data_IF_722327197375
#
_entry.id   IF_722327197375
#
_cell.length_a   1.000
_cell.length_b   1.000
_cell.length_c   1.000
_cell.angle_alpha   90.00
_cell.angle_beta   90.00
_cell.angle_gamma   90.00
#
_symmetry.space_group_name_H-M   'P 1'
#
loop_
_entity.id
_entity.type
_entity.pdbx_description
1 polymer ?
#
# COMPACT_ATOMS: atom_id res chain seq x y z
N UNK A 1 10.73 -30.00 -14.04
CA UNK A 1 10.56 -29.26 -13.32
C UNK A 1 10.29 -27.97 -13.51
N UNK A 2 9.01 -28.21 -11.58
CA UNK A 2 7.97 -27.22 -11.80
C UNK A 2 8.38 -25.80 -11.76
N UNK A 3 9.33 -24.84 -12.95
CA UNK A 3 9.35 -23.80 -13.28
C UNK A 3 8.27 -22.83 -12.34
N UNK A 4 8.92 -22.72 -10.63
CA UNK A 4 7.47 -21.55 -9.77
C UNK A 4 8.01 -20.63 -10.39
N UNK A 5 6.78 -19.21 -10.65
CA UNK A 5 7.04 -18.22 -10.82
C UNK A 5 7.35 -17.55 -9.62
N UNK A 6 8.16 -16.44 -10.17
CA UNK A 6 8.51 -15.61 -8.65
C UNK A 6 7.47 -14.85 -7.70
N UNK A 7 7.92 -14.22 -7.15
CA UNK A 7 6.58 -13.23 -5.75
C UNK A 7 6.97 -12.43 -5.82
N UNK A 8 6.52 -11.42 -5.68
CA UNK A 8 6.61 -9.86 -5.54
C UNK A 8 5.60 -9.60 -3.98
N UNK A 9 6.51 -8.71 -3.13
CA UNK A 9 5.92 -8.66 -2.29
C UNK A 9 6.27 -7.03 -1.77
N UNK A 10 4.70 -6.41 -1.67
CA UNK A 10 4.55 -4.67 -1.55
C UNK A 10 5.15 -4.92 -0.08
N UNK A 11 6.06 -4.18 0.62
CA UNK A 11 6.28 -4.00 1.85
C UNK A 11 5.86 -1.88 2.16
N UNK A 12 5.38 -1.97 2.88
CA UNK A 12 4.68 -0.66 3.56
C UNK A 12 5.13 -0.52 4.70
N UNK A 13 5.83 0.87 4.85
CA UNK A 13 6.38 1.29 6.80
C UNK A 13 4.83 2.64 6.55
N UNK A 14 5.43 3.19 7.42
CA UNK A 14 4.51 4.51 7.72
C UNK A 14 5.57 5.87 6.99
N UNK A 15 6.12 5.28 6.06
CA UNK A 15 6.72 6.54 5.21
C UNK A 15 6.78 6.00 3.94
N UNK A 16 6.84 4.81 3.45
CA UNK A 16 7.66 4.49 2.43
C UNK A 16 7.09 3.51 1.28
N UNK A 17 7.10 2.87 0.88
CA UNK A 17 6.98 1.86 -0.26
C UNK A 17 7.96 0.98 -0.62
N UNK A 18 8.40 -0.37 -0.79
CA UNK A 18 9.31 -0.98 -1.24
C UNK A 18 8.62 -2.59 -1.72
N UNK A 19 9.32 -2.21 -3.36
CA UNK A 19 9.14 -3.53 -3.96
C UNK A 19 10.56 -5.04 -3.83
N UNK A 20 10.06 -5.86 -3.16
CA UNK A 20 10.80 -7.19 -3.09
C UNK A 20 10.64 -8.45 -4.29
N UNK A 21 11.41 -8.74 -4.74
CA UNK A 21 11.48 -10.34 -5.65
C UNK A 21 11.73 -11.18 -4.71
N UNK A 22 10.72 -12.44 -4.54
CA UNK A 22 11.18 -13.75 -3.89
C UNK A 22 11.08 -14.98 -5.18
N UNK A 23 12.54 -15.07 -4.93
CA UNK A 23 12.82 -16.14 -6.28
C UNK A 23 12.19 -17.44 -5.50
N UNK A 24 11.39 -18.46 -6.10
CA UNK A 24 11.05 -19.74 -5.67
C UNK A 24 12.14 -20.52 -5.04
N UNK A 25 13.78 -20.60 -5.38
CA UNK A 25 14.49 -21.41 -4.60
C UNK A 25 14.69 -20.81 -2.93
N UNK A 26 14.09 -19.45 -2.52
CA UNK A 26 13.99 -18.90 -0.84
C UNK A 26 13.63 -19.68 -0.13
N UNK A 27 13.80 -19.88 1.38
CA UNK A 27 13.36 -20.83 2.09
C UNK A 27 12.03 -20.15 2.47
N UNK A 28 11.59 -19.09 2.46
CA UNK A 28 10.27 -18.19 2.89
C UNK A 28 9.08 -18.66 1.71
N UNK A 29 9.60 -18.88 0.76
CA UNK A 29 8.71 -18.85 -0.82
C UNK A 29 7.44 -19.53 -0.33
N UNK A 30 7.84 -20.93 0.13
CA UNK A 30 6.32 -22.08 -0.04
C UNK A 30 5.38 -21.19 1.48
N UNK A 31 6.07 -20.69 2.13
CA UNK A 31 5.47 -19.81 3.40
C UNK A 31 4.23 -18.70 2.50
N UNK A 32 5.09 -17.69 2.05
CA UNK A 32 4.81 -16.72 0.96
C UNK A 32 3.57 -16.75 0.40
N UNK A 33 3.45 -18.03 -0.96
CA UNK A 33 3.38 -18.44 -1.59
C UNK A 33 1.47 -19.40 -1.41
N UNK A 34 1.29 -19.74 -0.25
CA UNK A 34 -0.29 -19.96 0.26
C UNK A 34 -0.62 -18.75 0.31
N UNK A 35 -0.68 -17.23 0.60
CA UNK A 35 -1.15 -16.05 1.17
C UNK A 35 -1.14 -15.36 -0.88
N UNK A 36 -0.52 -15.22 -1.13
CA UNK A 36 -0.16 -14.78 -2.59
C UNK A 36 -1.42 -14.25 -3.35
N UNK A 37 -1.83 -12.74 -3.58
CA UNK A 37 -2.48 -12.07 -4.50
C UNK A 37 -2.71 -12.49 -6.04
N UNK A 38 -3.30 -13.29 -6.53
CA UNK A 38 -2.99 -13.35 -7.73
C UNK A 38 -3.55 -12.45 -9.17
N UNK A 39 -5.21 -11.41 -8.85
CA UNK A 39 -5.44 -10.90 -9.73
C UNK A 39 -5.14 -9.39 -9.53
N UNK A 40 -5.19 -9.11 -10.08
CA UNK A 40 -5.39 -6.66 -10.31
C UNK A 40 -6.89 -6.61 -9.61
N UNK A 41 -7.53 -7.36 -10.02
CA UNK A 41 -8.95 -6.87 -8.96
C UNK A 41 -9.12 -6.92 -7.73
N UNK A 42 -8.60 -8.41 -6.98
CA UNK A 42 -8.27 -8.82 -5.87
C UNK A 42 -7.50 -7.99 -4.73
N UNK A 43 -6.34 -6.86 -5.51
CA UNK A 43 -5.02 -6.40 -5.40
C UNK A 43 -6.18 -4.94 -5.19
N UNK A 44 -6.94 -4.57 -6.12
CA UNK A 44 -7.68 -2.81 -5.83
C UNK A 44 -8.80 -3.62 -4.38
N UNK A 45 -9.66 -4.72 -4.09
CA UNK A 45 -10.61 -4.94 -3.21
C UNK A 45 -9.85 -5.10 -1.83
N UNK A 46 -8.61 -5.20 -2.27
CA UNK A 46 -7.42 -5.67 -0.59
C UNK A 46 -6.91 -3.77 -0.24
N UNK A 47 -6.98 -3.27 -1.31
CA UNK A 47 -6.68 -1.63 -0.88
C UNK A 47 -8.03 -1.12 -0.55
N UNK A 48 -9.55 -1.32 -0.94
CA UNK A 48 -10.15 -0.51 -0.44
C UNK A 48 -10.77 -1.07 0.61
N UNK A 49 -10.65 -2.31 1.04
CA UNK A 49 -10.87 -3.06 2.75
C UNK A 49 -10.31 -2.25 3.72
N UNK A 50 -8.61 -2.51 3.14
CA UNK A 50 -7.77 -1.78 4.09
C UNK A 50 -7.83 -0.15 4.25
N UNK A 51 -8.36 0.57 3.32
CA UNK A 51 -9.07 2.05 3.27
C UNK A 51 -9.93 2.36 4.33
N UNK A 52 -11.11 1.12 4.27
CA UNK A 52 -12.29 1.42 4.87
C UNK A 52 -12.24 0.77 6.06
N UNK A 53 -11.36 0.06 6.78
CA UNK A 53 -11.04 -0.16 7.78
C UNK A 53 -10.35 1.16 8.64
N UNK A 54 -9.99 1.60 8.06
CA UNK A 54 -8.89 2.85 8.64
C UNK A 54 -7.58 2.48 9.19
N UNK A 55 -7.26 0.45 9.01
CA UNK A 55 -6.60 0.13 9.12
C UNK A 55 -5.22 0.32 8.87
N UNK A 56 -4.10 0.10 9.45
CA UNK A 56 -2.73 0.33 8.87
C UNK A 56 -2.09 -0.55 7.88
N UNK A 57 -2.14 0.12 6.78
CA UNK A 57 -1.34 0.01 5.59
C UNK A 57 0.31 -1.24 5.68
N UNK A 58 0.45 -0.69 7.25
CA UNK A 58 2.01 -0.95 7.28
C UNK A 58 1.66 -2.79 7.27
N UNK A 59 2.88 -3.30 6.41
CA UNK A 59 3.26 -4.76 6.21
C UNK A 59 3.79 -4.66 4.76
N UNK A 60 3.30 -6.64 4.94
CA UNK A 60 3.92 -6.77 3.56
C UNK A 60 2.21 -7.85 2.90
N UNK A 61 2.18 -7.23 1.63
CA UNK A 61 1.28 -7.66 0.94
C UNK A 61 1.90 -8.86 -0.11
N UNK A 62 1.97 -9.97 -0.96
CA UNK A 62 2.28 -10.66 -1.62
C UNK A 62 1.46 -10.55 -3.03
N UNK A 63 2.36 -10.97 -3.73
CA UNK A 63 1.26 -11.11 -5.59
C UNK A 63 2.03 -11.64 -6.19
N UNK A 64 1.44 -12.68 -7.07
CA UNK A 64 1.97 -13.44 -7.99
C UNK A 64 2.89 -12.66 -9.44
N UNK A 65 2.07 -11.52 -9.80
CA UNK A 65 2.57 -10.75 -10.85
C UNK A 65 2.85 -9.63 -10.48
N UNK A 66 4.79 -9.26 -10.80
CA UNK A 66 4.73 -8.18 -10.78
C UNK A 66 3.62 -6.41 -11.24
N UNK A 67 2.52 -6.81 -12.47
CA UNK A 67 1.69 -5.44 -12.46
C UNK A 67 1.00 -5.52 -11.73
N UNK A 68 0.48 -6.44 -10.59
CA UNK A 68 -0.78 -6.25 -9.68
C UNK A 68 -0.11 -6.25 -8.50
N UNK A 69 1.21 -5.87 -8.30
CA UNK A 69 1.75 -5.83 -7.10
C UNK A 69 2.07 -4.16 -7.44
N UNK A 70 2.34 -3.77 -8.63
CA UNK A 70 2.88 -2.18 -9.01
C UNK A 70 1.24 -1.68 -8.97
N UNK A 71 0.00 -2.34 -9.98
CA UNK A 71 -1.14 -1.57 -8.72
C UNK A 71 -1.50 -0.91 -7.96
N UNK A 72 -1.12 -1.80 -6.96
CA UNK A 72 -1.35 -2.08 -5.45
C UNK A 72 -0.41 -0.93 -4.80
N UNK A 73 0.66 -1.04 -5.03
CA UNK A 73 1.82 0.03 -4.66
C UNK A 73 1.05 1.51 -4.49
N UNK A 74 1.13 1.35 -6.25
CA UNK A 74 0.64 2.53 -6.34
C UNK A 74 -0.81 3.46 -6.23
N UNK A 75 -1.54 2.49 -6.09
CA UNK A 75 -2.74 2.72 -4.98
C UNK A 75 -2.84 3.69 -3.56
N UNK A 76 -1.53 2.65 -2.84
CA UNK A 76 -1.09 3.20 -1.70
C UNK A 76 -0.33 4.63 -1.83
N UNK A 77 0.34 4.93 -2.68
CA UNK A 77 1.28 5.82 -3.25
C UNK A 77 0.16 7.47 -3.17
N UNK A 78 -1.05 6.95 -4.03
CA UNK A 78 -1.73 8.15 -4.41
C UNK A 78 -2.47 8.25 -3.23
N UNK A 79 -2.32 7.51 -2.42
CA UNK A 79 -3.51 7.66 -1.04
C UNK A 79 -2.09 8.74 0.00
N UNK A 80 -1.12 7.97 0.31
CA UNK A 80 -0.16 9.16 0.80
C UNK A 80 -0.14 10.38 0.40
N UNK A 81 -0.01 10.76 -0.73
CA UNK A 81 -0.18 11.97 -1.32
C UNK A 81 -1.52 12.63 -1.34
N UNK A 82 -2.63 12.08 -1.36
CA UNK A 82 -3.98 12.89 -0.62
C UNK A 82 -3.86 12.79 0.84
N UNK A 83 -3.55 12.01 1.86
CA UNK A 83 -3.21 12.47 2.75
C UNK A 83 -2.04 13.59 3.23
N UNK A 84 -1.24 13.82 2.73
CA UNK A 84 -0.70 14.88 2.51
C UNK A 84 -1.06 16.41 2.22
N UNK A 85 -1.51 16.30 1.17
CA UNK A 85 -2.48 17.53 1.10
C UNK A 85 -3.55 17.87 1.84
N UNK A 86 -4.59 16.90 2.28
CA UNK A 86 -5.19 17.09 3.35
C UNK A 86 -4.90 17.95 4.22
N UNK A 87 -3.72 17.21 4.48
CA UNK A 87 -2.85 17.45 6.20
C UNK A 87 -2.62 19.19 5.64
N UNK A 88 -1.77 19.50 4.75
CA UNK A 88 -1.55 20.86 3.72
C UNK A 88 -2.90 21.40 4.11
N UNK A 89 -3.85 21.19 3.38
CA UNK A 89 -4.82 22.10 3.56
C UNK A 89 -5.70 22.20 4.65
N UNK A 90 -5.40 20.98 5.91
CA UNK A 90 -5.65 21.62 7.09
C UNK A 90 -4.94 22.72 7.83
N UNK A 91 -3.68 22.74 7.57
CA UNK A 91 -2.74 23.61 8.12
C UNK A 91 -3.04 25.25 7.93
N UNK A 92 -2.89 24.93 6.55
CA UNK A 92 -3.80 26.37 5.65
C UNK A 92 -5.03 27.24 6.64
N UNK A 93 -5.71 26.05 6.56
CA UNK A 93 -7.36 26.64 6.77
C UNK A 93 -6.98 27.10 8.61
N UNK A 94 -5.99 26.08 9.61
CA UNK A 94 -5.98 26.86 10.75
C UNK A 94 -4.97 28.09 10.70
N UNK A 95 -3.61 28.56 9.93
CA UNK A 95 -3.76 29.38 9.93
C UNK A 95 -4.43 30.92 9.29
N UNK A 96 -5.68 30.41 8.47
CA UNK A 96 -6.20 31.36 7.93
C UNK A 96 -7.74 32.15 8.74
N UNK A 97 -7.93 31.45 9.91
CA UNK A 97 -8.99 31.96 10.86
C UNK A 97 -9.03 31.05 12.05
N UNK A 98 -8.26 31.72 13.04
CA UNK A 98 -8.59 32.07 14.28
C UNK A 98 -9.97 33.77 14.03
N UNK A 99 -11.18 33.65 13.22
CA UNK A 99 -11.16 35.24 13.25
C UNK A 99 -11.47 35.61 14.67
N UNK A 100 -10.66 36.69 15.09
CA UNK A 100 -10.43 37.71 16.01
C UNK A 100 -11.88 37.83 16.50
N UNK A 101 -12.77 37.14 17.24
CA UNK A 101 -13.39 37.68 18.49
C UNK A 101 -13.10 38.90 19.08
N UNK A 102 -13.67 40.24 18.52
CA UNK A 102 -14.00 41.50 19.22
C UNK A 102 -14.50 42.39 17.83
N UNK A 103 -15.62 43.05 18.19
CA UNK A 103 -15.76 43.35 19.26
C UNK A 103 -16.91 44.70 19.16
#
# INVERSE_FOLDING_TARGET
MTDRAPIFNVIIDEKSIALEKIEPKNQRYRKVSKEVILRQRDAIERFQKLKAEGGSFVGTHSFQFLDTAKTFAMLRLRAMEQDIQDNLDRIQSYDGSAKTSGG
#
